data_IF_879639867116
#
_entry.id   IF_879639867116
#
_cell.length_a   1.000
_cell.length_b   1.000
_cell.length_c   1.000
_cell.angle_alpha   90.00
_cell.angle_beta   90.00
_cell.angle_gamma   90.00
#
_symmetry.space_group_name_H-M   'P 1'
#
loop_
_entity.id
_entity.type
_entity.pdbx_description
1 polymer ?
#
# COMPACT_ATOMS: atom_id res chain seq x y z
N UNK A 1 -19.79 1.00 12.17
CA UNK A 1 -18.77 1.83 12.53
C UNK A 1 -17.96 1.36 13.72
N UNK A 2 -16.50 1.39 13.28
CA UNK A 2 -15.76 0.64 14.20
C UNK A 2 -16.18 1.92 15.74
N UNK A 3 -15.98 1.38 16.61
CA UNK A 3 -15.71 1.67 17.78
C UNK A 3 -14.11 1.72 18.42
N UNK A 4 -13.63 2.66 18.92
CA UNK A 4 -12.28 2.52 19.09
C UNK A 4 -11.95 3.49 20.08
N UNK A 5 -10.67 3.28 20.95
CA UNK A 5 -10.17 4.30 21.54
C UNK A 5 -8.46 3.96 21.28
N UNK A 6 -8.27 5.32 21.01
CA UNK A 6 -6.77 5.52 20.90
C UNK A 6 -6.08 6.28 22.45
N UNK A 7 -5.06 6.05 22.73
CA UNK A 7 -3.91 6.47 23.53
C UNK A 7 -2.10 6.02 23.28
N UNK A 8 -1.19 7.04 23.71
CA UNK A 8 -0.17 7.04 23.25
C UNK A 8 0.45 6.29 24.95
N UNK A 9 1.27 5.58 24.53
CA UNK A 9 2.13 4.93 25.56
C UNK A 9 3.44 5.56 26.18
N UNK A 10 3.49 5.36 27.19
CA UNK A 10 4.84 6.16 27.66
C UNK A 10 6.18 6.17 26.84
N UNK A 11 6.21 5.26 26.38
CA UNK A 11 7.49 4.62 25.45
C UNK A 11 7.68 5.22 23.68
N UNK A 12 6.21 6.07 23.71
CA UNK A 12 5.45 6.91 22.48
C UNK A 12 4.77 5.74 21.48
N UNK A 13 4.51 4.55 21.76
CA UNK A 13 4.00 3.82 21.03
C UNK A 13 2.12 4.24 20.85
N UNK A 14 1.89 4.40 19.90
CA UNK A 14 0.54 4.74 19.50
C UNK A 14 -0.48 3.13 19.22
N UNK A 15 -1.49 3.14 20.60
CA UNK A 15 -2.28 2.12 20.55
C UNK A 15 -3.73 2.63 20.27
N UNK A 16 -4.36 1.69 19.42
CA UNK A 16 -5.83 1.86 19.03
C UNK A 16 -6.30 0.68 19.78
N UNK A 17 -7.52 0.26 20.39
CA UNK A 17 -8.34 -0.76 20.68
C UNK A 17 -9.57 -0.29 20.15
N UNK A 18 -9.95 -2.24 19.90
CA UNK A 18 -11.85 -2.05 18.88
C UNK A 18 -12.06 -3.03 19.92
N UNK A 19 -13.36 -3.13 20.06
CA UNK A 19 -14.02 -4.13 20.80
C UNK A 19 -15.02 -4.80 20.28
N UNK A 20 -14.06 -5.68 19.67
CA UNK A 20 -14.93 -6.60 18.63
C UNK A 20 -15.46 -8.38 19.31
N UNK A 21 -16.70 -7.64 19.13
CA UNK A 21 -17.76 -8.47 19.74
C UNK A 21 -18.64 -9.67 18.93
N UNK A 22 -18.18 -9.60 17.64
CA UNK A 22 -18.97 -10.13 16.67
C UNK A 22 -18.18 -11.24 16.25
N UNK A 23 -16.31 -11.32 16.78
CA UNK A 23 -16.07 -13.05 16.80
C UNK A 23 -15.61 -13.38 17.73
N UNK A 24 -14.83 -14.34 18.20
CA UNK A 24 -13.99 -15.44 18.95
C UNK A 24 -12.59 -15.06 19.32
N UNK A 25 -12.21 -14.46 17.81
CA UNK A 25 -10.89 -14.00 17.49
C UNK A 25 -10.77 -12.79 18.15
N UNK A 26 -9.26 -12.39 18.31
CA UNK A 26 -7.86 -11.75 18.68
C UNK A 26 -7.64 -10.94 18.02
N UNK A 27 -7.15 -10.25 17.14
CA UNK A 27 -6.28 -9.66 16.07
C UNK A 27 -5.16 -8.39 16.58
N UNK A 28 -3.98 -8.48 16.35
CA UNK A 28 -2.78 -7.93 16.96
C UNK A 28 -2.52 -7.20 15.73
N UNK A 29 -2.84 -5.88 15.29
CA UNK A 29 -1.72 -5.06 13.79
C UNK A 29 -0.67 -4.10 14.37
N UNK A 30 0.60 -4.46 14.18
CA UNK A 30 1.44 -3.18 14.10
C UNK A 30 2.09 -2.79 12.49
N UNK A 31 1.47 -1.19 12.25
CA UNK A 31 1.81 -0.61 11.50
C UNK A 31 3.49 0.18 11.84
N UNK A 32 4.86 -0.19 11.48
CA UNK A 32 5.56 0.52 11.30
C UNK A 32 5.84 1.92 10.53
N UNK A 33 6.11 2.97 10.60
CA UNK A 33 5.97 4.07 9.77
C UNK A 33 7.55 3.75 9.13
N UNK A 34 7.61 3.11 8.03
CA UNK A 34 8.85 3.02 6.84
C UNK A 34 8.40 2.00 6.19
N UNK A 35 8.67 2.21 4.95
CA UNK A 35 8.39 1.97 3.46
C UNK A 35 9.42 2.32 2.10
N UNK A 36 9.24 1.87 1.71
CA UNK A 36 10.42 1.72 0.46
C UNK A 36 10.95 3.18 0.27
N UNK A 37 9.92 3.96 0.53
CA UNK A 37 10.18 5.67 0.53
C UNK A 37 11.31 5.99 1.44
N UNK A 38 11.85 5.11 2.50
CA UNK A 38 12.88 5.80 3.58
C UNK A 38 14.05 4.77 3.42
N UNK A 39 14.02 4.40 2.41
CA UNK A 39 15.56 3.52 1.88
C UNK A 39 16.54 4.68 1.60
N UNK A 40 17.78 4.50 1.06
CA UNK A 40 18.60 5.46 0.84
C UNK A 40 18.65 4.58 -0.61
N UNK A 41 19.13 5.44 -1.64
CA UNK A 41 19.35 5.52 -3.25
C UNK A 41 20.14 4.06 -3.49
N UNK A 42 20.82 4.44 -2.91
CA UNK A 42 21.98 2.47 -2.78
C UNK A 42 21.80 1.89 -2.27
N UNK A 43 21.02 1.72 -1.43
CA UNK A 43 20.37 0.06 -0.24
C UNK A 43 18.80 0.36 -0.51
N UNK A 44 18.41 0.05 -1.72
CA UNK A 44 16.75 0.14 -1.94
C UNK A 44 16.64 -1.91 -1.67
N UNK A 45 15.45 -2.12 -1.18
CA UNK A 45 14.59 -2.94 -0.62
C UNK A 45 14.58 -3.81 0.66
N UNK A 46 15.24 -2.71 1.81
CA UNK A 46 15.48 -2.96 3.02
C UNK A 46 14.11 -3.01 3.89
N UNK A 47 13.53 -2.22 3.78
CA UNK A 47 12.05 -2.69 3.78
C UNK A 47 11.05 -3.99 3.77
N UNK A 48 11.18 -4.28 2.76
CA UNK A 48 10.75 -5.39 2.22
C UNK A 48 11.57 -6.44 2.80
N UNK A 49 13.06 -6.53 2.80
CA UNK A 49 14.24 -7.77 3.52
C UNK A 49 13.79 -7.63 4.74
N UNK A 50 13.32 -6.55 5.59
CA UNK A 50 12.76 -6.51 7.28
C UNK A 50 10.93 -7.37 7.44
N UNK A 51 10.49 -7.22 6.08
CA UNK A 51 8.85 -7.70 6.00
C UNK A 51 9.50 -9.35 6.31
N UNK A 52 10.34 -10.00 6.06
CA UNK A 52 11.00 -11.40 5.84
C UNK A 52 11.66 -11.44 7.23
N UNK A 53 12.63 -10.38 7.90
CA UNK A 53 13.55 -10.78 8.84
C UNK A 53 12.80 -10.55 9.62
N UNK A 54 11.63 -10.03 10.37
CA UNK A 54 10.41 -9.89 11.20
C UNK A 54 9.98 -11.04 11.59
N UNK A 55 10.04 -12.24 10.38
CA UNK A 55 9.20 -13.28 10.79
C UNK A 55 10.72 -14.84 11.21
N UNK A 56 11.80 -14.35 11.13
CA UNK A 56 13.10 -14.69 11.64
C UNK A 56 13.41 -15.34 13.28
N UNK A 57 12.15 -14.67 13.91
CA UNK A 57 12.13 -15.15 15.15
C UNK A 57 12.97 -14.33 16.07
N UNK A 58 12.93 -14.41 17.28
CA UNK A 58 13.73 -13.68 18.75
C UNK A 58 14.54 -14.65 19.41
N UNK A 59 15.66 -13.90 20.10
CA UNK A 59 16.37 -14.29 21.09
C UNK A 59 15.73 -15.82 22.01
N UNK A 60 14.34 -15.02 22.26
CA UNK A 60 13.41 -15.81 23.15
C UNK A 60 12.23 -17.04 22.51
N UNK A 61 11.89 -16.40 21.24
CA UNK A 61 11.21 -17.26 20.36
C UNK A 61 12.03 -17.71 18.92
N UNK A 62 12.60 -18.35 19.04
CA UNK A 62 13.89 -18.65 17.46
C UNK A 62 12.89 -19.24 16.53
N UNK A 63 11.64 -19.52 16.69
CA UNK A 63 10.18 -19.90 15.58
C UNK A 63 8.69 -19.04 16.11
N UNK A 64 8.57 -18.37 15.35
CA UNK A 64 7.68 -17.49 15.84
C UNK A 64 6.55 -17.82 14.81
N UNK A 65 6.56 -18.56 14.17
CA UNK A 65 5.44 -19.67 13.28
C UNK A 65 5.04 -20.25 13.70
N UNK A 66 5.78 -21.72 14.79
CA UNK A 66 5.12 -22.66 15.14
C UNK A 66 4.29 -21.72 16.39
N UNK A 67 5.11 -21.10 17.32
CA UNK A 67 3.94 -20.41 18.13
C UNK A 67 2.83 -19.79 17.82
N UNK A 68 2.92 -19.47 16.88
CA UNK A 68 1.20 -18.67 16.18
C UNK A 68 0.23 -20.12 15.63
N UNK A 69 1.27 -20.95 14.85
CA UNK A 69 0.43 -22.49 14.76
C UNK A 69 -0.32 -22.94 15.65
N UNK A 70 0.65 -23.38 16.99
CA UNK A 70 0.13 -23.64 17.96
C UNK A 70 -0.95 -22.90 18.55
N UNK A 71 -0.77 -22.11 18.49
CA UNK A 71 -2.32 -21.46 19.35
C UNK A 71 -3.62 -21.19 18.22
N UNK A 72 -3.38 -21.73 16.83
CA UNK A 72 -4.46 -21.81 16.36
C UNK A 72 -4.78 -20.59 15.45
N UNK A 73 -3.62 -20.29 15.31
CA UNK A 73 -3.40 -18.26 14.70
C UNK A 73 -3.04 -18.36 13.15
N UNK A 74 -3.04 -17.49 12.85
CA UNK A 74 -3.02 -16.97 11.28
C UNK A 74 -1.64 -15.92 11.73
N UNK A 75 -0.97 -15.24 10.41
CA UNK A 75 -0.12 -13.76 10.81
C UNK A 75 0.42 -13.93 9.43
N UNK A 76 0.62 -12.72 8.75
CA UNK A 76 0.90 -12.06 7.13
C UNK A 76 1.58 -11.21 7.73
N UNK A 77 2.49 -10.03 6.79
CA UNK A 77 3.10 -8.80 6.77
C UNK A 77 2.82 -8.58 4.89
N UNK A 78 3.19 -7.20 5.27
CA UNK A 78 3.09 -6.65 3.80
C UNK A 78 4.25 -4.84 3.54
N UNK A 79 4.38 -5.10 2.96
CA UNK A 79 5.54 -3.87 2.68
C UNK A 79 4.53 -2.87 1.19
N UNK A 80 4.47 -1.74 1.15
CA UNK A 80 4.59 -0.68 0.60
C UNK A 80 5.62 0.48 0.26
N UNK A 81 5.07 1.35 -0.40
CA UNK A 81 5.99 2.87 -0.64
C UNK A 81 6.24 3.39 0.66
N UNK A 82 5.19 3.34 1.37
CA UNK A 82 5.25 4.25 2.99
C UNK A 82 5.10 3.97 4.18
N UNK A 83 4.76 2.38 3.97
CA UNK A 83 4.72 1.40 5.76
C UNK A 83 5.09 0.18 5.35
N UNK A 84 5.25 -0.67 6.41
CA UNK A 84 5.27 -1.77 6.57
C UNK A 84 4.40 -2.72 7.67
N UNK A 85 3.86 -3.16 7.54
CA UNK A 85 2.28 -3.46 8.26
C UNK A 85 2.73 -5.17 8.54
N UNK A 86 2.66 -5.47 9.45
CA UNK A 86 2.30 -6.97 10.68
C UNK A 86 1.35 -7.28 11.01
N UNK A 87 0.65 -8.23 10.97
CA UNK A 87 -0.52 -8.60 11.28
C UNK A 87 -0.63 -10.25 11.91
N UNK A 88 -0.97 -10.28 12.86
CA UNK A 88 -1.29 -11.57 13.32
C UNK A 88 -3.34 -12.06 14.42
N UNK A 89 -3.83 -13.03 14.05
CA UNK A 89 -4.97 -13.37 14.30
C UNK A 89 -4.82 -14.72 14.60
N UNK A 90 -5.51 -14.70 16.32
CA UNK A 90 -5.80 -15.66 17.19
C UNK A 90 -7.00 -15.99 18.13
N UNK A 91 -7.18 -17.15 18.68
CA UNK A 91 -8.57 -17.43 19.72
C UNK A 91 -8.06 -16.47 20.78
N UNK A 92 -8.95 -15.60 21.86
CA UNK A 92 -9.05 -14.82 22.28
C UNK A 92 -7.96 -15.53 23.67
N UNK A 93 -8.07 -16.43 23.80
CA UNK A 93 -7.29 -17.10 24.32
C UNK A 93 -5.51 -17.17 24.46
N UNK A 94 -4.99 -17.04 23.00
CA UNK A 94 -4.00 -16.49 22.65
C UNK A 94 -3.58 -15.16 22.52
N UNK A 95 -4.10 -14.13 23.11
CA UNK A 95 -4.00 -12.77 22.77
C UNK A 95 -2.69 -12.50 23.59
N UNK A 96 -2.46 -12.74 24.68
CA UNK A 96 -1.37 -12.14 25.37
C UNK A 96 0.02 -13.00 24.99
N UNK A 97 -0.23 -13.97 24.09
CA UNK A 97 0.90 -14.72 23.62
C UNK A 97 1.39 -13.53 22.03
N UNK A 98 0.33 -13.53 21.78
CA UNK A 98 0.09 -12.55 20.59
C UNK A 98 0.91 -11.51 21.08
N UNK A 99 0.50 -10.60 21.80
CA UNK A 99 1.41 -9.03 22.18
C UNK A 99 2.89 -9.56 22.80
N UNK A 100 2.81 -10.76 23.52
CA UNK A 100 4.27 -11.20 23.79
C UNK A 100 5.23 -11.24 22.56
N UNK A 101 4.76 -11.56 21.95
CA UNK A 101 5.13 -12.30 19.94
C UNK A 101 5.86 -10.44 19.37
N UNK A 102 4.54 -9.94 19.56
CA UNK A 102 4.68 -8.37 18.94
C UNK A 102 5.78 -7.66 19.64
N UNK A 103 6.14 -7.39 21.23
CA UNK A 103 6.54 -6.58 21.62
C UNK A 103 7.86 -7.34 21.70
N UNK A 104 8.30 -8.61 21.66
CA UNK A 104 9.67 -9.23 21.76
C UNK A 104 10.34 -9.08 20.45
N UNK A 105 9.82 -9.18 19.31
CA UNK A 105 10.21 -9.21 18.28
C UNK A 105 10.62 -7.50 17.85
N UNK A 106 9.84 -6.79 18.13
CA UNK A 106 9.87 -5.31 18.20
C UNK A 106 11.24 -5.03 19.19
N UNK A 107 11.45 -5.51 20.15
CA UNK A 107 12.86 -5.06 21.20
C UNK A 107 13.98 -5.57 21.53
N UNK A 108 14.13 -6.89 20.50
CA UNK A 108 14.95 -7.90 20.35
C UNK A 108 14.92 -9.30 19.06
N UNK A 109 14.85 -8.62 18.11
CA UNK A 109 14.70 -9.26 16.87
C UNK A 109 16.08 -9.95 16.73
N UNK A 110 16.11 -11.36 16.37
CA UNK A 110 17.65 -12.19 16.37
C UNK A 110 18.09 -11.96 14.61
N UNK A 111 18.46 -10.71 14.99
CA UNK A 111 19.56 -10.29 13.95
C UNK A 111 21.05 -10.42 13.57
N UNK A 112 21.24 -11.69 12.87
CA UNK A 112 22.48 -12.51 12.99
C UNK A 112 22.81 -13.07 11.31
N UNK A 113 23.96 -13.31 11.15
CA UNK A 113 24.80 -13.31 9.83
C UNK A 113 23.51 -14.48 9.07
N UNK A 114 23.63 -15.43 10.06
CA UNK A 114 22.78 -16.98 9.07
C UNK A 114 21.19 -16.46 9.24
N UNK A 115 20.58 -15.93 9.48
CA UNK A 115 19.22 -14.92 9.59
C UNK A 115 19.17 -14.37 8.31
N UNK A 116 20.51 -13.34 8.27
CA UNK A 116 20.44 -12.45 6.98
C UNK A 116 20.69 -13.47 5.27
N UNK A 117 21.57 -13.93 6.01
CA UNK A 117 22.29 -15.23 4.38
C UNK A 117 20.68 -15.84 3.92
N UNK A 118 20.24 -16.56 5.16
CA UNK A 118 18.62 -16.99 4.55
C UNK A 118 17.90 -16.13 4.19
N UNK A 119 17.50 -14.74 4.49
CA UNK A 119 16.48 -14.09 3.54
C UNK A 119 17.15 -13.36 2.61
N UNK A 120 17.87 -12.65 2.34
CA UNK A 120 18.92 -12.62 1.20
C UNK A 120 18.70 -13.41 0.24
N UNK A 121 18.65 -14.89 0.50
CA UNK A 121 18.32 -15.84 -0.55
C UNK A 121 16.95 -15.98 -1.38
N UNK A 122 16.09 -15.91 -0.01
CA UNK A 122 14.34 -15.58 0.01
C UNK A 122 14.09 -14.85 -0.90
N UNK A 123 14.50 -13.49 -0.66
CA UNK A 123 13.93 -11.95 -1.19
C UNK A 123 14.87 -12.18 -3.08
N UNK A 124 16.20 -12.33 -2.98
CA UNK A 124 16.83 -12.88 -4.58
C UNK A 124 15.70 -13.71 -5.05
N UNK A 125 15.02 -14.91 -4.53
CA UNK A 125 14.47 -15.81 -5.33
C UNK A 125 13.15 -15.13 -5.82
N UNK A 126 12.58 -14.56 -4.83
CA UNK A 126 11.67 -13.92 -4.87
C UNK A 126 11.56 -12.76 -6.24
N UNK A 127 12.43 -11.76 -6.48
CA UNK A 127 13.22 -11.27 -7.31
C UNK A 127 12.79 -11.60 -8.25
N UNK A 128 13.57 -13.32 -8.68
CA UNK A 128 13.86 -13.80 -9.84
C UNK A 128 12.42 -14.44 -9.61
N UNK A 129 11.55 -15.14 -9.02
CA UNK A 129 10.27 -15.67 -9.81
C UNK A 129 9.51 -14.85 -9.80
N UNK A 130 9.46 -13.65 -9.26
CA UNK A 130 8.18 -12.58 -9.21
C UNK A 130 8.62 -11.12 -10.72
N UNK A 131 9.54 -10.99 -10.67
CA UNK A 131 9.96 -9.70 -11.39
C UNK A 131 10.57 -10.34 -12.95
N UNK A 132 11.54 -11.56 -12.83
CA UNK A 132 12.32 -12.12 -14.13
C UNK A 132 11.61 -12.92 -14.90
N UNK A 133 10.88 -13.88 -14.35
CA UNK A 133 10.81 -14.94 -14.84
C UNK A 133 9.08 -15.31 -14.75
N UNK A 134 8.20 -13.74 -14.75
CA UNK A 134 6.69 -14.15 -15.11
C UNK A 134 7.02 -12.49 -16.31
N UNK A 135 5.91 -13.09 -17.67
CA UNK A 135 5.80 -11.60 -18.22
C UNK A 135 5.04 -10.37 -17.42
N UNK A 136 5.56 -9.81 -17.86
CA UNK A 136 5.19 -8.35 -17.45
C UNK A 136 5.58 -7.95 -15.87
N UNK A 137 6.60 -9.29 -15.56
CA UNK A 137 6.60 -9.19 -13.80
C UNK A 137 7.93 -7.60 -13.70
N UNK A 138 8.54 -6.97 -14.76
CA UNK A 138 9.69 -6.22 -14.47
C UNK A 138 8.46 -4.59 -14.92
N UNK A 139 6.95 -4.85 -14.85
CA UNK A 139 6.68 -3.35 -15.56
C UNK A 139 7.04 -2.28 -14.65
N UNK A 140 6.85 -2.98 -13.12
CA UNK A 140 7.00 -1.50 -12.19
C UNK A 140 8.64 -1.44 -11.73
N UNK A 141 9.43 -1.77 -12.24
CA UNK A 141 11.15 -1.57 -12.04
C UNK A 141 11.63 -0.53 -13.61
N UNK A 142 10.65 -0.56 -14.49
CA UNK A 142 10.44 0.44 -15.78
C UNK A 142 9.63 1.28 -16.01
N UNK A 143 8.70 0.96 -15.43
CA UNK A 143 7.62 2.42 -15.06
C UNK A 143 8.15 3.65 -14.08
N UNK A 144 8.22 2.97 -12.80
CA UNK A 144 8.42 3.64 -11.81
C UNK A 144 9.61 5.36 -12.35
N UNK A 145 10.34 4.07 -12.17
CA UNK A 145 12.19 4.89 -12.75
C UNK A 145 11.75 6.10 -14.08
N UNK A 146 10.35 5.59 -14.60
CA UNK A 146 10.27 6.71 -16.00
C UNK A 146 9.56 7.80 -15.39
N UNK A 147 8.17 7.53 -14.74
CA UNK A 147 7.73 8.39 -13.98
C UNK A 147 8.60 9.32 -13.24
N UNK A 148 8.88 9.42 -12.02
CA UNK A 148 9.98 9.32 -11.17
C UNK A 148 11.19 9.77 -11.14
N UNK A 149 11.77 11.09 -11.29
CA UNK A 149 13.44 10.78 -11.13
C UNK A 149 13.92 11.60 -9.71
N UNK A 150 13.48 12.16 -9.12
CA UNK A 150 13.81 12.86 -7.96
C UNK A 150 13.23 11.91 -6.47
N UNK A 151 12.02 11.96 -6.44
CA UNK A 151 10.99 11.13 -5.89
C UNK A 151 11.42 9.33 -5.35
N UNK A 152 11.40 9.12 -4.24
CA UNK A 152 12.02 7.85 -3.62
C UNK A 152 11.17 6.63 -4.10
N UNK A 153 9.73 7.02 -4.92
CA UNK A 153 8.85 6.35 -5.48
C UNK A 153 9.40 5.84 -7.05
N UNK A 154 10.20 6.15 -7.26
CA UNK A 154 11.10 5.76 -8.49
C UNK A 154 11.79 4.20 -8.43
N UNK A 155 11.93 4.14 -7.02
CA UNK A 155 11.52 2.48 -6.86
C UNK A 155 10.88 1.24 -6.19
N UNK A 156 10.49 0.08 -6.90
CA UNK A 156 9.94 -0.54 -6.20
C UNK A 156 10.07 -1.43 -4.70
N UNK A 157 9.37 -1.45 -4.25
CA UNK A 157 9.55 -2.22 -2.81
C UNK A 157 10.93 -3.18 -2.48
N UNK A 158 10.58 -3.98 -3.57
CA UNK A 158 11.63 -5.05 -3.79
C UNK A 158 13.52 -4.33 -4.04
N UNK A 159 13.26 -3.41 -4.07
CA UNK A 159 14.59 -2.52 -4.49
C UNK A 159 14.55 -1.94 -6.12
N UNK A 160 15.68 -1.38 -6.27
CA UNK A 160 16.18 -0.44 -7.73
C UNK A 160 16.87 -2.04 -8.12
N UNK A 161 17.75 -2.08 -7.23
CA UNK A 161 18.65 -3.40 -7.86
C UNK A 161 18.90 -4.51 -6.64
N UNK A 162 18.68 -5.83 -7.22
CA UNK A 162 18.97 -7.05 -6.03
C UNK A 162 19.82 -6.70 -5.32
N UNK A 163 21.59 -6.60 -6.20
CA UNK A 163 22.69 -6.27 -5.43
C UNK A 163 22.08 -5.60 -3.90
N UNK A 164 21.87 -4.70 -3.80
CA UNK A 164 21.23 -3.88 -2.93
C UNK A 164 21.02 -4.66 -1.28
N UNK A 165 19.81 -5.39 -1.60
CA UNK A 165 19.65 -6.92 -0.64
C UNK A 165 20.47 -7.84 -0.58
N UNK A 166 21.40 -8.31 -2.01
CA UNK A 166 22.45 -9.70 -1.27
C UNK A 166 23.27 -9.35 -1.17
N UNK A 167 24.02 -8.16 -0.85
CA UNK A 167 25.34 -7.58 -0.41
C UNK A 167 25.24 -7.08 0.65
N UNK A 168 23.80 -6.86 1.30
CA UNK A 168 23.36 -6.14 2.55
C UNK A 168 24.15 -6.67 3.37
N UNK A 169 25.08 -5.47 4.47
CA UNK A 169 25.91 -6.30 5.50
C UNK A 169 24.69 -6.28 7.11
N UNK A 170 25.55 -7.27 8.05
CA UNK A 170 25.02 -6.93 9.31
C UNK A 170 25.05 -5.78 9.88
N UNK A 171 25.47 -4.98 9.51
CA UNK A 171 25.67 -3.58 9.95
C UNK A 171 24.34 -2.95 9.69
N UNK A 172 24.40 -3.25 8.42
CA UNK A 172 23.72 -2.28 7.31
C UNK A 172 21.78 -2.15 7.91
N UNK A 173 21.27 -3.84 8.37
CA UNK A 173 20.40 -4.26 8.72
C UNK A 173 20.09 -3.66 10.40
N UNK A 174 21.13 -3.58 10.91
CA UNK A 174 21.05 -3.66 12.42
C UNK A 174 20.92 -1.53 12.58
N UNK A 175 21.69 -1.18 11.89
CA UNK A 175 21.33 -0.02 11.37
C UNK A 175 19.67 0.54 11.15
N UNK A 176 19.14 -0.21 10.12
CA UNK A 176 17.92 0.07 9.53
C UNK A 176 17.01 -0.13 10.75
N UNK A 177 17.02 -1.37 11.72
CA UNK A 177 16.12 -1.77 12.56
C UNK A 177 16.27 -0.86 13.42
N UNK A 178 17.25 -0.65 14.40
CA UNK A 178 17.50 0.37 15.12
C UNK A 178 16.66 1.82 14.86
N UNK A 179 16.75 2.21 13.76
CA UNK A 179 16.66 3.46 13.24
C UNK A 179 14.75 3.48 12.91
N UNK A 180 14.04 2.60 12.25
CA UNK A 180 12.88 2.53 12.26
C UNK A 180 11.71 1.65 12.97
N UNK A 181 12.48 0.25 13.46
CA UNK A 181 11.72 0.05 14.07
C UNK A 181 11.48 -0.35 15.81
N UNK A 182 11.02 1.20 15.80
CA UNK A 182 10.83 1.19 17.16
C UNK A 182 9.52 1.82 18.04
N UNK A 183 8.99 1.54 19.19
CA UNK A 183 7.47 2.06 19.85
C UNK A 183 7.19 3.39 19.14
N UNK A 184 7.89 4.30 19.54
CA UNK A 184 7.43 5.80 18.54
C UNK A 184 7.56 6.09 17.42
N UNK A 185 7.78 4.82 16.29
CA UNK A 185 7.94 4.92 14.63
C UNK A 185 6.17 3.77 14.83
N UNK A 186 5.54 3.40 15.31
CA UNK A 186 5.21 2.34 15.26
C UNK A 186 3.20 2.92 15.60
N UNK A 187 2.11 2.40 15.32
CA UNK A 187 1.19 2.19 15.27
C UNK A 187 0.69 0.72 15.68
N UNK A 188 0.04 0.44 17.15
CA UNK A 188 -0.28 -0.99 17.41
C UNK A 188 -2.12 -0.59 17.69
N UNK A 189 -2.68 -1.55 17.02
CA UNK A 189 -3.91 -1.96 16.72
C UNK A 189 -4.43 -3.42 17.60
N UNK A 190 -5.36 -3.29 18.47
CA UNK A 190 -5.88 -5.27 19.01
C UNK A 190 -7.51 -4.52 18.99
N UNK A 191 -8.08 -5.86 18.33
CA UNK A 191 -9.17 -5.90 18.02
C UNK A 191 -9.58 -6.94 19.16
N UNK A 192 -10.37 -7.37 19.84
CA UNK A 192 -10.65 -8.67 20.55
C UNK A 192 -11.97 -8.34 20.77
N UNK A 193 -12.70 -9.82 21.29
CA UNK A 193 -13.96 -9.60 22.31
C UNK A 193 -13.35 -8.98 23.68
N UNK A 194 -13.12 -7.56 23.98
CA UNK A 194 -12.87 -7.25 25.01
C UNK A 194 -13.02 -5.90 25.54
N UNK A 195 -13.35 -5.27 26.66
CA UNK A 195 -13.37 -4.33 26.96
C UNK A 195 -12.37 -3.49 26.70
N UNK A 196 -12.12 -2.12 26.17
CA UNK A 196 -10.90 -1.28 25.75
C UNK A 196 -10.18 -1.41 27.05
N UNK A 197 -10.56 -1.16 28.22
CA UNK A 197 -9.39 -1.23 29.37
C UNK A 197 -8.61 -2.40 29.32
N UNK A 198 -9.35 -3.41 29.80
CA UNK A 198 -8.74 -4.46 29.60
C UNK A 198 -7.81 -4.83 28.42
N UNK A 199 -7.60 -4.55 27.15
CA UNK A 199 -7.12 -4.84 26.31
C UNK A 199 -5.97 -3.54 26.42
N UNK A 200 -6.02 -2.36 26.95
CA UNK A 200 -4.96 -1.79 26.97
C UNK A 200 -4.23 -2.13 28.41
N UNK A 201 -4.68 -2.42 29.50
CA UNK A 201 -3.99 -3.16 30.28
C UNK A 201 -2.99 -4.04 30.07
N UNK A 202 -3.78 -5.04 29.56
CA UNK A 202 -2.97 -5.80 29.04
C UNK A 202 -1.48 -5.78 27.85
N UNK A 203 -1.92 -4.66 27.24
CA UNK A 203 -0.58 -4.16 26.15
C UNK A 203 0.27 -3.09 27.31
N UNK A 204 -0.35 -2.64 28.10
CA UNK A 204 1.04 -1.53 29.21
C UNK A 204 1.46 -2.64 30.07
N UNK A 205 0.91 -4.31 30.39
CA UNK A 205 1.82 -4.86 31.58
C UNK A 205 2.79 -5.31 30.35
N UNK A 206 2.50 -6.17 29.25
CA UNK A 206 3.22 -6.36 28.23
C UNK A 206 4.43 -5.77 28.05
N UNK A 207 4.40 -4.52 27.17
CA UNK A 207 5.77 -3.93 27.26
C UNK A 207 5.81 -2.96 28.50
N UNK A 208 5.67 -3.37 29.37
CA UNK A 208 5.99 -2.53 30.96
C UNK A 208 6.10 -1.08 31.01
N UNK A 209 5.19 -0.43 29.97
CA UNK A 209 4.79 1.08 29.92
C UNK A 209 3.35 1.45 30.97
N UNK A 210 3.45 3.00 30.50
CA UNK A 210 1.81 3.13 31.24
C UNK A 210 1.57 4.24 30.15
N UNK A 211 -0.27 3.25 29.86
CA UNK A 211 -0.48 4.13 28.57
C UNK A 211 -1.45 5.79 29.50
N UNK A 212 -1.35 6.34 28.64
CA UNK A 212 -1.95 7.87 28.69
C UNK A 212 -3.15 7.85 27.54
N UNK A 213 -4.46 8.05 28.26
CA UNK A 213 -5.60 8.35 27.27
C UNK A 213 -5.10 9.46 26.16
N UNK A 214 -5.03 10.09 25.23
CA UNK A 214 -5.37 10.55 24.57
C UNK A 214 -6.57 11.74 25.13
N UNK A 215 -5.92 12.41 25.97
CA UNK A 215 -6.50 13.52 26.66
C UNK A 215 -7.07 14.60 25.48
N UNK A 216 -8.17 14.40 24.84
CA UNK A 216 -8.84 15.15 23.70
C UNK A 216 -8.54 16.45 23.82
N UNK A 217 -7.55 17.01 23.95
CA UNK A 217 -7.00 19.00 24.13
C UNK A 217 -6.39 19.30 22.74
N UNK A 218 -5.50 17.98 21.71
CA UNK A 218 -4.72 18.44 20.90
C UNK A 218 -5.60 18.38 19.50
N UNK A 219 -5.74 19.72 19.05
CA UNK A 219 -7.35 19.58 17.70
C UNK A 219 -6.27 18.97 16.71
N UNK A 220 -4.94 18.57 16.61
CA UNK A 220 -4.45 18.40 15.75
C UNK A 220 -3.78 16.71 15.77
N UNK A 221 -4.13 15.45 14.89
CA UNK A 221 -3.55 14.26 14.82
C UNK A 221 -2.12 14.29 15.02
N UNK A 222 -1.36 13.34 15.39
CA UNK A 222 -0.14 12.89 14.36
C UNK A 222 -0.15 12.70 13.27
N UNK A 223 0.58 12.75 12.52
CA UNK A 223 0.48 12.41 11.21
C UNK A 223 1.55 11.92 10.83
N UNK A 224 2.10 10.37 11.08
CA UNK A 224 3.36 9.85 10.54
C UNK A 224 3.66 9.44 9.18
N UNK A 225 2.51 9.69 8.49
CA UNK A 225 2.97 9.91 6.93
C UNK A 225 3.93 10.96 6.44
N UNK A 226 3.96 12.61 7.29
CA UNK A 226 3.78 13.83 7.20
C UNK A 226 5.25 13.65 8.36
N UNK A 227 5.84 12.71 8.84
CA UNK A 227 7.10 13.34 9.59
C UNK A 227 8.11 13.14 8.62
N UNK A 228 8.82 12.75 7.83
CA UNK A 228 9.62 12.98 7.09
C UNK A 228 9.36 13.69 6.10
N UNK A 229 10.57 14.31 5.62
CA UNK A 229 10.53 14.67 4.03
C UNK A 229 11.19 14.52 3.20
N UNK A 230 11.05 13.94 1.90
CA UNK A 230 11.49 13.33 0.45
C UNK A 230 11.79 14.34 -0.22
N UNK A 231 12.50 13.93 -1.33
CA UNK A 231 13.06 15.19 -2.26
C UNK A 231 11.58 15.31 -3.15
N UNK A 232 11.12 16.63 -3.68
CA UNK A 232 10.02 16.63 -4.12
C UNK A 232 10.42 16.24 -5.61
N UNK A 233 9.09 15.66 -6.61
CA UNK A 233 9.49 15.16 -7.59
C UNK A 233 9.43 16.71 -8.45
N UNK A 234 9.92 16.83 -9.49
CA UNK A 234 9.93 18.17 -10.05
C UNK A 234 9.02 17.95 -11.08
N UNK A 235 8.47 19.36 -11.83
CA UNK A 235 7.43 19.01 -12.27
C UNK A 235 7.91 18.42 -13.79
N UNK A 236 6.99 17.63 -14.33
CA UNK A 236 7.64 17.17 -16.54
C UNK A 236 7.29 17.51 -16.93
N UNK A 237 8.03 18.21 -17.96
CA UNK A 237 7.85 19.06 -19.08
C UNK A 237 7.87 18.35 -20.80
N UNK A 238 7.59 17.66 -20.66
CA UNK A 238 7.57 16.96 -21.84
C UNK A 238 7.14 15.15 -21.80
N UNK A 239 6.69 14.72 -22.39
CA UNK A 239 5.99 13.19 -22.59
C UNK A 239 7.10 12.54 -22.78
N UNK A 240 7.06 11.39 -22.00
CA UNK A 240 8.70 9.95 -22.00
C UNK A 240 7.97 8.98 -22.34
N UNK A 241 8.58 8.26 -23.49
CA UNK A 241 8.86 7.10 -23.60
C UNK A 241 9.60 6.06 -23.61
N UNK A 242 9.51 4.43 -23.08
CA UNK A 242 10.48 3.52 -22.92
C UNK A 242 9.87 2.60 -23.52
N UNK A 243 10.22 1.90 -24.60
CA UNK A 243 9.73 0.62 -25.42
C UNK A 243 11.34 -0.64 -24.83
N UNK A 244 10.70 -1.25 -24.24
CA UNK A 244 11.26 -2.64 -24.10
C UNK A 244 10.77 -4.16 -24.51
N UNK A 245 11.75 -5.16 -25.00
CA UNK A 245 11.61 -6.63 -25.53
C UNK A 245 10.90 -7.21 -24.26
N UNK A 246 10.66 -7.98 -24.35
CA UNK A 246 10.19 -9.22 -23.36
C UNK A 246 9.46 -10.88 -24.28
N UNK A 247 10.49 -11.55 -23.39
CA UNK A 247 9.08 -13.13 -23.61
C UNK A 247 7.89 -12.78 -23.16
N UNK A 248 6.84 -12.54 -23.96
CA UNK A 248 5.63 -12.28 -23.52
C UNK A 248 4.59 -12.65 -24.88
N UNK A 249 3.72 -13.43 -23.77
CA UNK A 249 2.61 -14.29 -24.71
C UNK A 249 1.87 -13.02 -25.57
N UNK A 250 2.03 -11.68 -25.19
CA UNK A 250 1.05 -10.75 -26.09
C UNK A 250 1.80 -9.00 -26.07
N UNK A 251 1.76 -8.17 -26.65
CA UNK A 251 2.11 -6.98 -26.26
C UNK A 251 1.56 -6.20 -25.04
N UNK A 252 2.02 -5.21 -24.46
CA UNK A 252 1.34 -4.63 -23.68
C UNK A 252 1.74 -3.37 -23.54
N UNK A 253 0.82 -2.25 -23.62
CA UNK A 253 1.28 -0.29 -22.93
C UNK A 253 0.33 -0.56 -21.96
N UNK A 254 1.33 0.87 -20.94
CA UNK A 254 1.14 1.08 -19.79
C UNK A 254 1.25 2.57 -19.96
N UNK A 255 0.40 3.29 -19.84
CA UNK A 255 -0.20 5.41 -20.21
C UNK A 255 0.25 5.48 -18.20
N UNK A 256 0.79 6.49 -17.82
CA UNK A 256 0.93 6.95 -16.47
C UNK A 256 1.06 8.14 -16.73
N UNK A 257 0.32 8.88 -15.76
CA UNK A 257 0.64 10.54 -15.34
C UNK A 257 0.18 10.50 -13.65
N UNK A 258 1.43 11.60 -13.43
CA UNK A 258 1.75 11.97 -12.37
C UNK A 258 -0.21 12.29 -11.52
N UNK A 259 -0.25 11.79 -10.22
CA UNK A 259 -1.41 12.57 -9.94
C UNK A 259 -1.58 12.99 -8.15
N UNK A 260 -2.19 13.78 -7.96
CA UNK A 260 -2.13 14.12 -6.54
C UNK A 260 -2.12 12.83 -5.34
N UNK A 261 -1.18 14.04 -4.01
CA UNK A 261 -1.14 12.60 -2.83
C UNK A 261 -2.37 12.68 -2.51
N UNK A 262 -2.32 11.38 -1.20
CA UNK A 262 -3.22 11.12 -0.85
C UNK A 262 -3.96 12.22 0.22
N UNK A 263 -3.08 13.28 0.57
CA UNK A 263 -3.69 14.36 0.87
C UNK A 263 -4.18 15.81 0.61
N UNK A 264 -4.13 15.46 -0.89
CA UNK A 264 -4.92 16.37 -1.53
C UNK A 264 -6.31 16.30 -1.01
N UNK A 265 -6.93 17.61 -1.34
CA UNK A 265 -8.49 17.69 -1.58
C UNK A 265 -9.21 17.17 -2.82
N UNK A 266 -8.57 16.76 -3.32
CA UNK A 266 -8.92 16.23 -5.21
C UNK A 266 -8.55 15.00 -5.26
N UNK A 267 -7.85 14.11 -4.16
CA UNK A 267 -7.65 12.99 -4.26
C UNK A 267 -8.59 11.79 -4.38
N UNK A 268 -9.85 11.83 -3.89
CA UNK A 268 -10.87 10.85 -3.46
C UNK A 268 -11.47 11.42 -4.97
N UNK A 269 -11.80 12.52 -5.72
CA UNK A 269 -11.92 12.49 -7.36
C UNK A 269 -11.05 12.00 -8.32
N UNK A 270 -9.62 11.87 -7.92
CA UNK A 270 -8.75 11.50 -8.87
C UNK A 270 -8.71 10.06 -8.64
N UNK A 271 -9.87 9.77 -7.55
CA UNK A 271 -9.04 7.99 -7.78
C UNK A 271 -10.99 7.40 -8.36
N UNK A 272 -11.97 8.21 -8.10
CA UNK A 272 -12.73 8.00 -9.07
C UNK A 272 -13.14 8.19 -10.35
N UNK A 273 -11.88 8.67 -10.41
CA UNK A 273 -11.55 8.72 -12.22
C UNK A 273 -10.94 7.61 -12.93
N UNK A 274 -10.32 6.48 -12.09
CA UNK A 274 -9.92 5.27 -12.33
C UNK A 274 -11.18 4.24 -12.23
N UNK A 275 -12.01 4.83 -11.57
CA UNK A 275 -13.56 3.73 -10.94
C UNK A 275 -14.40 4.31 -12.48
N UNK A 276 -14.30 5.21 -12.71
CA UNK A 276 -15.18 5.31 -14.09
C UNK A 276 -14.55 5.27 -15.27
N UNK A 277 -13.25 4.97 -15.49
CA UNK A 277 -12.65 4.18 -16.14
C UNK A 277 -12.92 3.07 -16.75
N UNK A 278 -12.35 2.00 -15.57
CA UNK A 278 -12.19 0.62 -15.54
C UNK A 278 -13.05 -0.26 -14.24
N UNK A 279 -13.63 0.23 -13.96
CA UNK A 279 -13.85 -0.56 -12.64
C UNK A 279 -15.74 -1.06 -13.02
N UNK A 280 -15.34 -2.39 -13.36
CA UNK A 280 -16.11 -3.28 -13.94
C UNK A 280 -17.31 -3.08 -15.37
N UNK A 281 -17.85 -4.19 -15.22
CA UNK A 281 -18.38 -4.48 -16.90
C UNK A 281 -19.13 -3.15 -17.43
N UNK A 282 -19.30 -2.06 -17.12
CA UNK A 282 -20.23 -1.04 -17.02
C UNK A 282 -19.39 0.32 -17.31
N UNK A 283 -17.65 -0.15 -17.05
CA UNK A 283 -17.03 1.05 -16.96
C UNK A 283 -16.63 1.11 -18.82
N UNK A 284 -16.52 2.74 -18.81
CA UNK A 284 -15.99 2.93 -20.58
C UNK A 284 -14.83 2.24 -21.09
N UNK A 285 -13.55 2.02 -19.93
CA UNK A 285 -12.34 1.33 -21.15
C UNK A 285 -13.41 -0.13 -21.73
N UNK A 286 -14.15 -0.66 -20.72
CA UNK A 286 -15.10 -2.39 -20.63
C UNK A 286 -15.40 -2.46 -22.10
N UNK A 287 -16.37 -1.21 -21.84
CA UNK A 287 -17.47 -1.18 -22.74
C UNK A 287 -16.97 -0.91 -24.54
N UNK A 288 -15.91 0.32 -24.50
CA UNK A 288 -15.42 0.57 -25.64
C UNK A 288 -14.37 -0.20 -26.17
N UNK A 289 -13.40 -0.67 -25.45
CA UNK A 289 -12.19 -1.17 -26.08
C UNK A 289 -12.35 -2.52 -25.64
N UNK A 290 -12.82 -3.23 -24.25
CA UNK A 290 -12.31 -4.67 -24.32
C UNK A 290 -13.79 -5.49 -24.94
N UNK A 291 -14.92 -5.24 -24.53
CA UNK A 291 -15.94 -5.87 -24.92
C UNK A 291 -16.16 -5.91 -26.38
N UNK A 292 -16.07 -5.21 -27.40
CA UNK A 292 -16.14 -5.43 -29.07
C UNK A 292 -15.27 -6.25 -29.21
N UNK A 293 -13.98 -6.75 -28.02
CA UNK A 293 -12.69 -7.79 -28.34
C UNK A 293 -12.33 -8.01 -29.79
N UNK A 294 -11.60 -6.98 -29.87
CA UNK A 294 -11.05 -6.37 -31.22
C UNK A 294 -9.72 -5.89 -31.12
N UNK A 295 -9.17 -5.38 -29.66
CA UNK A 295 -8.36 -4.41 -30.09
C UNK A 295 -7.45 -5.03 -28.59
N UNK A 296 -7.90 -5.12 -27.36
CA UNK A 296 -7.06 -6.20 -26.71
C UNK A 296 -7.98 -7.16 -25.78
N UNK A 297 -7.01 -8.29 -25.27
CA UNK A 297 -7.92 -9.13 -24.13
C UNK A 297 -7.94 -8.71 -23.02
N UNK A 298 -7.45 -7.28 -22.52
CA UNK A 298 -7.32 -6.86 -21.07
C UNK A 298 -7.24 -5.20 -21.19
N UNK A 299 -7.81 -4.64 -20.51
CA UNK A 299 -7.83 -3.55 -20.53
C UNK A 299 -8.32 -2.73 -18.80
N UNK A 300 -7.20 -1.58 -18.34
CA UNK A 300 -7.58 -1.59 -16.98
C UNK A 300 -7.07 0.12 -16.48
N UNK A 301 -7.82 0.74 -15.90
CA UNK A 301 -6.93 1.80 -15.23
C UNK A 301 -7.43 1.90 -13.54
N UNK A 302 -6.41 2.10 -13.02
CA UNK A 302 -6.24 2.36 -11.34
C UNK A 302 -4.90 3.15 -11.09
N UNK A 303 -5.33 4.11 -9.85
CA UNK A 303 -4.17 4.65 -8.94
C UNK A 303 -2.84 4.03 -8.02
N UNK A 304 -1.93 4.71 -8.59
CA UNK A 304 -1.23 3.85 -7.13
C UNK A 304 -1.21 5.27 -5.98
N UNK A 305 -2.13 5.33 -5.03
CA UNK A 305 -2.68 5.92 -4.12
C UNK A 305 -1.80 6.21 -2.95
N UNK A 306 -0.38 6.81 -3.01
CA UNK A 306 0.53 6.95 -2.10
C UNK A 306 0.51 8.47 -1.14
N UNK A 307 1.13 8.37 -0.35
CA UNK A 307 0.55 9.90 1.02
C UNK A 307 1.93 10.56 0.26
N UNK A 308 2.60 10.27 -0.72
CA UNK A 308 3.42 11.61 -1.87
C UNK A 308 2.74 11.01 -3.29
N UNK A 309 3.47 11.86 -4.29
CA UNK A 309 2.89 12.23 -5.21
C UNK A 309 2.53 10.57 -6.01
N UNK A 310 1.36 10.00 -6.45
CA UNK A 310 0.54 9.14 -6.82
C UNK A 310 0.75 8.91 -8.41
N UNK A 311 0.31 8.22 -9.06
CA UNK A 311 -0.13 7.95 -10.60
C UNK A 311 -1.16 7.58 -10.56
N UNK A 312 -1.63 8.15 -11.78
CA UNK A 312 -2.80 7.39 -12.97
C UNK A 312 -2.54 6.73 -13.91
N UNK A 313 -2.61 5.20 -13.86
CA UNK A 313 -2.17 4.40 -14.55
C UNK A 313 -3.47 3.62 -15.80
N UNK A 314 -3.08 3.56 -16.90
CA UNK A 314 -3.99 3.02 -18.01
C UNK A 314 -3.48 2.05 -18.77
N UNK A 315 -3.79 0.70 -18.62
CA UNK A 315 -3.02 -0.48 -18.61
C UNK A 315 -3.90 -1.42 -19.98
N UNK A 316 -3.17 -1.83 -20.67
CA UNK A 316 -3.71 -2.89 -21.94
C UNK A 316 -2.92 -3.78 -22.39
N UNK A 317 -3.27 -5.01 -22.20
CA UNK A 317 -2.74 -6.09 -23.46
C UNK A 317 -3.48 -6.31 -24.82
N UNK A 318 -2.47 -5.89 -25.69
CA UNK A 318 -2.75 -5.71 -26.76
C UNK A 318 -3.31 -7.38 -27.45
N UNK A 319 -4.37 -7.54 -28.67
CA UNK A 319 -4.61 -8.93 -29.22
C UNK A 319 -3.23 -9.21 -30.54
N UNK A 320 -3.14 -10.67 -31.11
CA UNK A 320 -2.27 -10.71 -32.32
C UNK A 320 -2.70 -9.99 -33.19
N UNK A 321 -1.73 -9.44 -33.84
CA UNK A 321 -1.72 -8.51 -34.91
C UNK A 321 -2.84 -7.41 -34.88
N UNK A 322 -2.96 -6.73 -33.57
CA UNK A 322 -3.27 -5.01 -33.89
C UNK A 322 -1.95 -4.20 -33.41
N UNK A 323 -2.05 -3.48 -33.64
CA UNK A 323 -0.96 -2.17 -33.69
C UNK A 323 -1.35 -1.72 -32.33
N UNK A 324 -0.10 -1.36 -31.59
CA UNK A 324 -0.02 -0.81 -30.49
C UNK A 324 -0.64 0.32 -30.26
N UNK A 325 -0.57 1.11 -31.51
CA UNK A 325 -1.05 2.52 -31.49
C UNK A 325 -2.33 2.63 -31.18
N UNK A 326 -2.80 1.88 -32.02
CA UNK A 326 -3.82 1.73 -32.22
C UNK A 326 -5.21 1.76 -30.78
N UNK A 327 -3.92 0.81 -30.32
CA UNK A 327 -4.71 0.26 -28.65
C UNK A 327 -4.68 2.20 -27.87
N UNK A 328 -3.24 2.18 -27.84
CA UNK A 328 -2.87 3.12 -27.34
C UNK A 328 -3.28 4.98 -27.25
N UNK A 329 -4.23 4.80 -28.62
CA UNK A 329 -5.11 6.16 -28.81
C UNK A 329 -6.42 5.63 -28.63
N UNK A 330 -7.01 4.36 -28.35
CA UNK A 330 -8.22 4.19 -27.86
C UNK A 330 -8.00 4.58 -26.27
N UNK A 331 -6.98 4.35 -25.69
CA UNK A 331 -7.33 4.61 -24.17
C UNK A 331 -6.96 6.12 -23.64
N UNK A 332 -6.19 6.42 -24.95
CA UNK A 332 -6.16 8.36 -24.59
C UNK A 332 -7.67 8.68 -25.14
N UNK A 333 -8.04 8.40 -26.01
CA UNK A 333 -9.26 9.25 -26.37
C UNK A 333 -10.59 8.75 -25.11
N UNK A 334 -10.36 7.48 -24.23
CA UNK A 334 -11.30 7.28 -23.12
C UNK A 334 -10.75 8.14 -22.12
N UNK A 335 -9.77 8.70 -22.10
CA UNK A 335 -8.93 9.62 -20.81
C UNK A 335 -9.34 10.61 -21.03
N UNK A 336 -8.89 11.37 -22.04
CA UNK A 336 -9.64 12.85 -22.80
C UNK A 336 -10.98 13.05 -22.90
N UNK A 337 -12.04 12.15 -23.07
CA UNK A 337 -12.72 12.49 -23.18
C UNK A 337 -14.07 12.36 -22.01
N UNK A 338 -13.38 11.71 -21.20
CA UNK A 338 -13.55 12.10 -19.43
C UNK A 338 -13.25 13.67 -19.05
N UNK A 339 -12.11 13.98 -19.38
CA UNK A 339 -11.42 15.36 -19.10
C UNK A 339 -12.38 16.34 -19.84
N UNK A 340 -12.23 16.37 -21.21
CA UNK A 340 -12.93 17.06 -22.07
C UNK A 340 -14.79 17.67 -21.67
N UNK A 341 -15.33 16.36 -21.66
CA UNK A 341 -16.95 16.36 -21.30
C UNK A 341 -17.66 15.37 -20.29
N UNK A 342 -16.62 15.37 -19.52
CA UNK A 342 -17.10 14.95 -17.96
C UNK A 342 -17.64 13.50 -17.76
N UNK A 343 -18.35 13.62 -17.05
CA UNK A 343 -19.06 12.48 -16.73
C UNK A 343 -20.60 12.50 -16.39
N UNK A 344 -21.55 11.22 -16.66
CA UNK A 344 -23.29 11.71 -16.52
C UNK A 344 -23.25 11.55 -14.79
N UNK A 345 -24.17 11.81 -13.75
CA UNK A 345 -24.30 11.42 -12.80
C UNK A 345 -24.70 10.13 -12.72
N UNK A 346 -25.54 9.16 -13.31
CA UNK A 346 -25.97 7.93 -13.10
C UNK A 346 -24.35 7.13 -13.11
N UNK A 347 -23.44 7.52 -13.39
CA UNK A 347 -21.70 7.33 -13.65
C UNK A 347 -21.13 7.13 -12.35
N UNK A 348 -21.31 8.54 -11.77
CA UNK A 348 -20.56 8.92 -10.69
C UNK A 348 -21.65 7.89 -9.37
N UNK A 349 -22.54 7.73 -9.24
CA UNK A 349 -23.59 7.14 -8.56
C UNK A 349 -23.14 5.62 -8.31
N UNK A 350 -22.75 5.04 -9.33
CA UNK A 350 -22.13 3.59 -9.51
C UNK A 350 -20.96 3.50 -9.57
N UNK A 351 -19.95 4.16 -8.74
CA UNK A 351 -18.69 4.30 -8.62
C UNK A 351 -18.68 4.54 -7.45
N UNK A 352 -19.25 5.59 -6.82
CA UNK A 352 -19.66 5.88 -5.04
C UNK A 352 -20.50 4.57 -4.73
N UNK A 353 -21.24 4.12 -4.74
CA UNK A 353 -22.27 2.61 -4.66
C UNK A 353 -20.85 1.53 -4.18
N UNK A 354 -20.13 1.88 -5.85
CA UNK A 354 -19.34 0.76 -5.57
C UNK A 354 -18.28 0.56 -4.44
N UNK A 355 -17.74 1.94 -4.50
CA UNK A 355 -16.45 2.68 -3.03
C UNK A 355 -17.31 2.08 -1.65
N UNK A 356 -18.53 2.18 -1.85
CA UNK A 356 -19.22 1.99 -0.24
C UNK A 356 -19.18 0.91 -0.05
N UNK A 357 -19.69 -0.06 -0.89
CA UNK A 357 -20.03 -1.64 -1.00
C UNK A 357 -18.40 -2.04 -0.68
N UNK A 358 -17.12 -1.92 -0.81
CA UNK A 358 -16.38 -2.05 -0.79
C UNK A 358 -15.72 -1.99 0.02
N UNK A 359 -16.00 -0.49 0.77
CA UNK A 359 -15.51 -0.05 2.29
C UNK A 359 -16.31 -1.02 3.73
N UNK A 360 -17.04 -1.11 2.99
CA UNK A 360 -17.95 -2.12 4.37
C UNK A 360 -17.65 -3.53 4.33
N UNK A 361 -17.80 -3.96 2.77
CA UNK A 361 -16.97 -5.22 2.87
C UNK A 361 -15.78 -5.18 3.55
N UNK A 362 -14.81 -4.58 3.04
CA UNK A 362 -13.49 -4.27 3.87
C UNK A 362 -13.16 -4.27 5.50
N UNK A 363 -14.11 -3.96 6.36
CA UNK A 363 -14.47 -4.10 7.57
C UNK A 363 -15.13 -5.46 7.88
N UNK A 364 -15.41 -6.15 7.54
CA UNK A 364 -15.63 -6.98 7.50
C UNK A 364 -15.14 -7.78 8.75
N UNK A 365 -13.53 -8.54 8.62
CA UNK A 365 -12.89 -9.07 9.69
C UNK A 365 -12.28 -7.82 11.04
N UNK A 366 -12.27 -8.41 11.96
CA UNK A 366 -11.52 -7.75 13.45
C UNK A 366 -9.96 -7.49 12.37
N UNK A 367 -9.24 -8.07 11.74
CA UNK A 367 -8.10 -7.94 11.48
C UNK A 367 -8.13 -6.78 10.37
N UNK A 368 -9.14 -6.56 9.22
CA UNK A 368 -9.41 -5.51 8.50
C UNK A 368 -9.64 -3.99 8.99
N UNK A 369 -10.22 -4.39 10.76
CA UNK A 369 -10.35 -3.22 11.11
C UNK A 369 -9.43 -2.72 11.63
N UNK A 370 -8.39 -3.77 12.56
CA UNK A 370 -7.69 -3.03 13.52
C UNK A 370 -6.15 -2.90 11.78
N UNK A 371 -6.42 -3.38 11.01
CA UNK A 371 -5.53 -2.30 9.83
C UNK A 371 -6.15 -0.81 9.41
N UNK A 372 -7.22 -0.62 9.21
CA UNK A 372 -8.14 0.13 9.11
C UNK A 372 -7.95 1.42 9.70
N UNK A 373 -7.78 1.39 11.00
CA UNK A 373 -7.70 1.69 12.09
C UNK A 373 -6.09 2.27 12.01
N UNK A 374 -5.23 1.26 12.10
CA UNK A 374 -3.62 2.00 12.17
C UNK A 374 -3.63 2.86 10.74
N UNK A 375 -3.85 2.28 9.43
CA UNK A 375 -3.83 3.10 8.34
C UNK A 375 -4.42 4.35 8.28
N UNK A 376 -5.32 4.86 9.08
CA UNK A 376 -6.24 6.44 9.08
C UNK A 376 -5.29 6.79 9.98
N UNK A 377 -4.62 6.30 11.38
CA UNK A 377 -3.97 7.24 12.28
C UNK A 377 -2.72 7.57 11.88
N UNK A 378 -1.88 6.53 10.67
CA UNK A 378 -1.15 6.64 9.85
C UNK A 378 -0.75 8.00 9.04
N UNK A 379 -1.94 8.18 8.56
CA UNK A 379 -2.75 9.25 7.53
C UNK A 379 -2.81 10.61 8.94
N UNK A 380 -3.24 10.57 10.24
CA UNK A 380 -3.42 11.54 10.64
C UNK A 380 -4.57 11.96 11.21
N UNK A 381 -5.62 10.97 10.54
CA UNK A 381 -7.52 11.26 10.60
C UNK A 381 -7.86 9.86 10.83
N UNK A 382 -7.68 9.49 11.72
CA UNK A 382 -7.96 8.25 12.47
C UNK A 382 -9.38 8.04 11.84
N UNK A 383 -10.91 8.82 12.41
CA UNK A 383 -12.03 8.83 12.21
C UNK A 383 -12.64 8.45 10.99
N UNK A 384 -11.50 8.91 9.97
CA UNK A 384 -11.59 8.34 8.45
C UNK A 384 -11.78 6.32 8.19
N UNK A 385 -11.60 5.84 9.51
CA UNK A 385 -11.98 4.73 9.54
C UNK A 385 -13.95 4.83 9.24
N UNK A 386 -14.23 5.66 9.90
CA UNK A 386 -15.82 5.16 9.67
C UNK A 386 -16.43 6.50 8.89
N UNK A 387 -15.85 7.51 8.48
CA UNK A 387 -16.31 8.30 7.72
C UNK A 387 -15.93 8.44 5.99
N UNK A 388 -14.98 8.07 5.64
CA UNK A 388 -14.28 7.80 4.47
C UNK A 388 -15.24 7.41 3.22
N UNK A 389 -16.70 6.63 3.95
CA UNK A 389 -17.69 6.47 2.36
C UNK A 389 -18.33 7.95 1.99
N UNK A 390 -18.87 8.54 3.37
CA UNK A 390 -19.19 9.97 3.43
C UNK A 390 -18.38 11.00 2.66
N UNK A 391 -17.51 11.03 2.51
CA UNK A 391 -16.23 11.82 1.72
C UNK A 391 -16.51 11.37 0.36
N UNK A 392 -16.22 10.42 0.05
CA UNK A 392 -16.50 9.65 -1.32
C UNK A 392 -17.71 10.41 -1.90
N UNK A 393 -19.11 10.45 -1.22
CA UNK A 393 -20.53 10.79 -1.56
C UNK A 393 -20.55 12.08 -1.74
N UNK A 394 -19.82 12.98 -1.45
CA UNK A 394 -19.71 14.35 -1.65
C UNK A 394 -18.97 14.51 -2.52
N UNK A 395 -18.21 13.50 -3.51
CA UNK A 395 -17.54 14.02 -4.87
C UNK A 395 -18.95 14.64 -6.08
N UNK A 396 -18.23 15.36 -6.41
CA UNK A 396 -19.43 16.18 -7.88
C UNK A 396 -18.94 15.71 -9.20
N UNK A 397 -19.91 15.22 -10.18
CA UNK A 397 -19.22 14.89 -11.80
C UNK A 397 -18.54 16.45 -12.14
N UNK A 398 -18.53 17.45 -11.56
CA UNK A 398 -17.22 18.29 -12.16
C UNK A 398 -16.18 18.20 -11.22
N UNK A 399 -16.08 17.92 -9.63
CA UNK A 399 -14.98 17.95 -9.52
C UNK A 399 -14.00 16.53 -9.99
N UNK A 400 -14.78 15.55 -10.60
CA UNK A 400 -14.16 14.21 -10.96
C UNK A 400 -13.87 15.00 -12.68
N UNK A 401 -14.24 15.65 -13.48
CA UNK A 401 -13.88 16.19 -14.97
C UNK A 401 -12.36 16.81 -14.63
N UNK A 402 -12.89 17.71 -13.01
CA UNK A 402 -11.74 18.68 -13.01
C UNK A 402 -10.43 18.51 -12.72
N UNK A 403 -10.40 16.87 -12.06
CA UNK A 403 -9.68 16.11 -11.71
C UNK A 403 -8.95 15.20 -12.71
N UNK A 404 -9.74 15.20 -13.96
CA UNK A 404 -9.28 14.01 -14.94
C UNK A 404 -8.69 15.03 -16.02
N UNK A 405 -8.78 16.11 -15.90
CA UNK A 405 -8.33 17.29 -16.74
C UNK A 405 -7.19 17.81 -16.31
N UNK A 406 -6.59 17.55 -14.73
CA UNK A 406 -5.01 17.55 -14.03
C UNK A 406 -4.50 17.02 -14.61
N UNK A 407 -5.04 15.35 -14.59
CA UNK A 407 -4.25 14.52 -14.76
C UNK A 407 -3.77 13.85 -15.80
N UNK A 408 -4.73 13.78 -17.16
CA UNK A 408 -4.22 13.66 -18.50
C UNK A 408 -4.74 15.06 -19.29
N UNK A 409 -2.48 15.07 -19.23
CA UNK A 409 -2.08 16.21 -19.64
C UNK A 409 -0.89 15.50 -20.73
N UNK A 410 -0.99 15.95 -21.96
CA UNK A 410 0.11 15.54 -23.16
C UNK A 410 1.12 15.63 -22.69
N UNK A 411 1.99 16.42 -22.21
CA UNK A 411 3.13 16.67 -21.42
C UNK A 411 3.61 15.68 -20.24
N UNK A 412 2.26 15.44 -19.41
CA UNK A 412 3.07 14.52 -18.31
C UNK A 412 2.30 13.36 -18.43
N UNK A 413 2.37 12.61 -19.53
CA UNK A 413 2.44 11.37 -20.31
C UNK A 413 3.43 10.34 -19.68
N UNK A 414 3.57 9.57 -19.31
CA UNK A 414 5.02 8.60 -19.29
C UNK A 414 4.25 7.28 -19.86
N UNK A 415 5.04 6.74 -21.16
CA UNK A 415 4.29 5.50 -21.83
C UNK A 415 5.34 4.43 -21.38
N UNK A 416 5.21 3.52 -21.14
CA UNK A 416 5.94 2.14 -21.16
C UNK A 416 4.89 1.25 -22.34
N UNK A 417 6.21 0.51 -23.47
CA UNK A 417 5.55 -0.49 -24.25
C UNK A 417 6.77 -2.08 -24.01
N UNK A 418 5.95 -3.11 -23.88
CA UNK A 418 6.47 -4.02 -24.13
C UNK A 418 6.13 -4.69 -25.18
N UNK A 419 7.16 -5.39 -25.77
CA UNK A 419 7.13 -5.78 -27.64
C UNK A 419 7.46 -7.32 -26.92
N UNK A 420 6.88 -7.87 -27.89
CA UNK A 420 7.35 -9.35 -27.74
C UNK A 420 8.85 -9.35 -28.69
N UNK A 421 9.44 -10.46 -27.87
CA UNK A 421 11.01 -10.72 -28.23
C UNK A 421 10.61 -11.89 -29.37
N UNK A 422 11.07 -11.27 -30.61
CA UNK A 422 10.94 -12.98 -31.85
C UNK A 422 12.19 -13.60 -31.26
#
# INVERSE_FOLDING_TARGET
>A
MIDYRKCILSNGLTLLTHEAWDTPLATVNVLYNVGARDEEPQRTGFAHLFEHLMFGGTERVPDFDAVVSSLGGDSNAFTNNDYTNYYLTVPLEGLTTALMLEADRMASLALNAKALAVQQRVVTEEYNQRYMNQPYGDVWLNLRPLCYKEHPYRWATIGADIRHVSEATLEDVQNFHERFYRPDNAILAVAAPLKHEEMIEKVCEIWGVTGRPDAGGSTVERCFARERMYPAEPEQKEARMLEIRREVPVEAVYLAWPMCSHFDKDFRASDLVSDVLSNGSSSRIYNKIVRPGRLVSEADAYISGEAGPGLMVLSAKVLPGVDVDEVTDALREEAYSLADSGLLQEELDKVQNKFESTFVYSQYKAADRAFSLCHYTWLGHTDLANTETEAYRRVTPEEVQLAASRIFCNEHENMLIIRESV
#
